data_IF_874585496219
#
_entry.id   IF_874585496219
#
_cell.length_a   1.000
_cell.length_b   1.000
_cell.length_c   1.000
_cell.angle_alpha   90.00
_cell.angle_beta   90.00
_cell.angle_gamma   90.00
#
_symmetry.space_group_name_H-M   'P 1'
#
loop_
_entity.id
_entity.type
_entity.pdbx_description
1 polymer ?
#
# COMPACT_ATOMS: atom_id res chain seq x y z
N UNK A 1 -15.75 23.31 -15.50
CA UNK A 1 -14.49 22.80 -15.12
C UNK A 1 -13.74 23.45 -15.15
N UNK A 2 -13.24 24.11 -13.97
CA UNK A 2 -12.23 25.01 -14.52
C UNK A 2 -11.31 23.83 -14.13
N UNK A 3 -9.90 23.53 -15.11
CA UNK A 3 -8.78 22.79 -14.56
C UNK A 3 -8.07 23.99 -14.03
N UNK A 4 -7.33 23.68 -12.63
CA UNK A 4 -6.73 24.36 -11.92
C UNK A 4 -5.26 24.11 -12.53
N UNK A 5 -4.36 25.42 -13.24
CA UNK A 5 -3.37 25.37 -13.85
C UNK A 5 -2.37 24.45 -13.05
N UNK A 6 -2.05 22.88 -14.39
CA UNK A 6 -1.15 22.54 -13.33
C UNK A 6 0.81 22.69 -13.33
N UNK A 7 1.02 23.15 -12.40
CA UNK A 7 2.36 23.78 -12.18
C UNK A 7 3.70 22.24 -12.51
N UNK A 8 3.26 22.24 -13.93
CA UNK A 8 4.54 21.65 -14.59
C UNK A 8 6.23 21.57 -13.85
N UNK A 9 6.14 22.78 -12.92
CA UNK A 9 7.97 22.76 -12.65
C UNK A 9 7.82 22.27 -11.68
N UNK A 10 7.25 21.50 -10.88
CA UNK A 10 7.68 20.00 -10.32
C UNK A 10 7.23 18.56 -10.40
N UNK A 11 7.94 17.79 -10.55
CA UNK A 11 8.07 16.34 -10.81
C UNK A 11 8.11 15.74 -9.85
N UNK A 12 6.59 14.84 -9.28
CA UNK A 12 6.85 14.06 -8.02
C UNK A 12 6.64 12.99 -8.76
N UNK A 13 7.42 12.02 -8.54
CA UNK A 13 7.12 10.80 -8.40
C UNK A 13 6.33 9.36 -7.20
N UNK A 14 4.73 9.22 -7.32
CA UNK A 14 4.67 9.24 -6.46
C UNK A 14 4.39 7.21 -6.22
N UNK A 15 5.41 7.22 -6.87
CA UNK A 15 5.29 5.07 -6.73
C UNK A 15 6.60 4.69 -6.73
N UNK A 16 7.73 4.93 -6.12
CA UNK A 16 8.80 5.11 -5.92
C UNK A 16 9.16 3.51 -5.30
N UNK A 17 9.65 2.86 -5.96
CA UNK A 17 10.05 1.36 -5.75
C UNK A 17 11.70 0.74 -4.63
N UNK A 18 11.79 0.68 -4.10
CA UNK A 18 12.81 0.22 -3.49
C UNK A 18 13.38 -1.39 -3.19
N UNK A 19 14.69 -1.65 -4.10
CA UNK A 19 15.12 -3.29 -3.56
C UNK A 19 15.87 -3.11 -1.92
N UNK A 20 15.04 -3.97 -1.20
CA UNK A 20 15.30 -3.64 -0.08
C UNK A 20 16.19 -4.47 0.22
N UNK A 21 17.10 -3.88 0.83
CA UNK A 21 18.77 -4.43 2.02
C UNK A 21 18.01 -5.46 2.80
N UNK A 22 17.58 -6.60 2.55
CA UNK A 22 17.11 -7.68 3.15
C UNK A 22 18.26 -8.00 4.61
N UNK A 23 19.52 -7.66 4.73
CA UNK A 23 20.66 -7.76 5.63
C UNK A 23 20.36 -6.70 6.67
N UNK A 24 20.60 -5.58 6.12
CA UNK A 24 20.17 -4.59 6.99
C UNK A 24 18.86 -4.39 7.56
N UNK A 25 17.77 -4.42 7.20
CA UNK A 25 16.39 -4.88 7.77
C UNK A 25 16.39 -5.87 9.05
N UNK A 26 17.34 -7.12 8.45
CA UNK A 26 17.30 -8.42 9.31
C UNK A 26 18.00 -8.03 10.46
N UNK A 27 19.51 -6.84 10.64
CA UNK A 27 20.04 -6.67 11.81
C UNK A 27 19.40 -5.54 12.43
N UNK A 28 18.32 -4.51 11.71
CA UNK A 28 17.62 -3.64 12.78
C UNK A 28 16.23 -4.43 13.59
N UNK A 29 15.81 -6.03 13.36
CA UNK A 29 15.15 -6.71 14.26
C UNK A 29 15.32 -7.07 15.80
N UNK A 30 14.57 -7.04 16.35
CA UNK A 30 14.73 -7.79 17.88
C UNK A 30 15.52 -9.27 17.60
N UNK A 31 16.84 -9.02 18.91
CA UNK A 31 17.37 -9.85 18.62
C UNK A 31 16.67 -11.68 18.85
N UNK A 32 15.98 -11.93 19.43
CA UNK A 32 15.24 -13.35 19.50
C UNK A 32 14.37 -13.92 18.15
N UNK A 33 14.57 -12.73 16.71
CA UNK A 33 14.12 -12.73 15.38
C UNK A 33 15.56 -12.80 14.24
N UNK A 34 16.32 -11.51 14.74
CA UNK A 34 17.56 -11.65 14.31
C UNK A 34 18.66 -12.95 14.16
N UNK A 35 18.68 -13.01 15.71
CA UNK A 35 20.07 -14.07 15.56
C UNK A 35 19.45 -15.42 15.25
N UNK A 36 18.67 -16.25 14.81
CA UNK A 36 18.12 -17.30 13.91
C UNK A 36 18.18 -17.06 12.83
N UNK A 37 18.16 -16.05 11.96
CA UNK A 37 18.35 -14.97 10.62
C UNK A 37 19.96 -15.64 10.57
N UNK A 38 20.48 -15.32 11.20
CA UNK A 38 22.17 -15.43 11.39
C UNK A 38 22.86 -16.29 11.91
N UNK A 39 21.90 -17.69 12.42
CA UNK A 39 22.78 -19.18 12.75
C UNK A 39 23.56 -19.63 11.75
N UNK A 40 23.71 -19.43 10.65
CA UNK A 40 23.95 -20.32 9.55
C UNK A 40 23.19 -21.57 9.69
N UNK A 41 22.19 -21.75 9.86
CA UNK A 41 21.28 -22.85 9.65
C UNK A 41 20.11 -22.87 8.72
N UNK A 42 20.15 -21.06 8.90
CA UNK A 42 18.69 -20.64 8.06
C UNK A 42 19.17 -20.01 6.96
N UNK A 43 20.12 -20.19 6.48
CA UNK A 43 21.28 -19.20 4.82
C UNK A 43 20.01 -20.18 3.62
N UNK A 44 19.36 -21.23 3.66
CA UNK A 44 18.36 -21.21 2.88
C UNK A 44 16.86 -20.61 2.42
N UNK A 45 16.72 -20.14 3.69
CA UNK A 45 15.15 -19.71 3.81
C UNK A 45 15.13 -18.23 4.48
N UNK A 46 16.30 -17.20 4.37
CA UNK A 46 16.48 -15.92 4.77
C UNK A 46 14.99 -15.19 4.16
N UNK A 47 13.97 -15.64 3.58
CA UNK A 47 13.33 -14.84 3.64
C UNK A 47 12.55 -13.77 4.36
N UNK A 48 12.30 -12.51 4.58
CA UNK A 48 11.55 -11.64 5.35
C UNK A 48 10.01 -11.57 5.15
N UNK A 49 9.84 -11.40 3.95
CA UNK A 49 8.67 -11.38 3.47
C UNK A 49 8.28 -12.87 2.65
N UNK A 50 7.29 -12.99 2.30
CA UNK A 50 6.92 -14.15 1.41
C UNK A 50 6.45 -13.89 0.17
N UNK A 51 7.10 -14.54 -0.57
CA UNK A 51 6.69 -14.35 -1.86
C UNK A 51 5.03 -13.74 -2.22
N UNK A 52 5.96 -12.84 -3.05
CA UNK A 52 4.39 -12.09 -3.66
C UNK A 52 3.02 -12.38 -3.86
N UNK A 53 3.09 -13.83 -5.03
CA UNK A 53 2.33 -14.34 -5.50
C UNK A 53 2.87 -15.90 -5.51
N UNK A 54 1.83 -17.04 -5.54
CA UNK A 54 1.83 -17.96 -5.69
C UNK A 54 2.91 -18.84 -7.19
N UNK A 55 2.79 -17.85 -8.14
CA UNK A 55 3.90 -18.33 -8.88
C UNK A 55 5.61 -17.94 -8.44
N UNK A 56 5.96 -18.93 -9.12
CA UNK A 56 7.27 -19.34 -8.97
C UNK A 56 7.90 -17.74 -9.33
N UNK A 57 7.52 -17.03 -9.31
CA UNK A 57 8.32 -15.29 -9.46
C UNK A 57 9.47 -15.16 -9.73
N UNK A 58 10.31 -16.01 -8.83
CA UNK A 58 11.45 -16.59 -8.47
C UNK A 58 12.13 -17.07 -10.06
N UNK A 59 11.02 -17.78 -11.08
CA UNK A 59 11.81 -18.05 -12.38
C UNK A 59 12.43 -16.88 -12.99
N UNK A 60 13.41 -16.96 -13.77
CA UNK A 60 14.11 -15.87 -14.11
C UNK A 60 13.20 -15.91 -15.51
N UNK A 61 12.62 -14.94 -15.55
CA UNK A 61 11.46 -13.58 -17.05
C UNK A 61 12.97 -13.15 -16.92
N UNK A 62 13.35 -13.58 -18.61
CA UNK A 62 14.71 -12.73 -19.36
C UNK A 62 13.84 -11.19 -19.31
N UNK A 63 14.76 -10.38 -17.97
CA UNK A 63 14.72 -8.55 -18.05
C UNK A 63 15.63 -8.35 -18.91
N UNK A 64 15.54 -6.98 -18.83
CA UNK A 64 16.56 -5.85 -19.89
C UNK A 64 17.76 -6.17 -18.74
N UNK A 65 19.06 -6.11 -19.37
CA UNK A 65 19.75 -5.66 -18.37
C UNK A 65 19.85 -4.67 -17.02
N UNK A 66 20.68 -4.63 -16.13
CA UNK A 66 20.66 -3.81 -14.75
C UNK A 66 18.86 -3.39 -14.43
N UNK A 67 18.10 -4.60 -14.79
CA UNK A 67 16.63 -4.35 -14.33
C UNK A 67 16.40 -4.96 -12.78
N UNK A 68 15.82 -4.17 -12.02
CA UNK A 68 15.87 -4.66 -10.51
C UNK A 68 17.39 -4.41 -9.86
N UNK A 69 18.17 -3.77 -10.79
CA UNK A 69 19.91 -3.81 -10.06
C UNK A 69 19.36 -2.37 -8.24
N UNK A 70 20.15 -3.39 -7.62
CA UNK A 70 20.16 -2.92 -6.16
C UNK A 70 21.13 -1.42 -5.97
N UNK A 71 20.63 -0.51 -6.39
CA UNK A 71 21.43 0.83 -7.11
C UNK A 71 21.19 2.09 -5.42
N UNK A 72 20.96 1.43 -4.42
CA UNK A 72 21.28 2.05 -3.07
C UNK A 72 20.48 3.16 -3.36
N UNK A 73 21.28 3.94 -1.91
CA UNK A 73 20.25 5.55 -2.07
C UNK A 73 21.01 6.81 -2.67
N UNK A 74 22.27 6.75 -3.26
CA UNK A 74 22.85 6.98 -4.25
C UNK A 74 22.73 7.23 -5.09
N UNK A 75 22.25 6.03 -5.80
CA UNK A 75 21.64 5.55 -7.60
C UNK A 75 20.91 6.71 -7.40
N UNK A 76 19.62 6.22 -6.19
CA UNK A 76 18.32 6.73 -6.05
C UNK A 76 18.61 8.47 -6.54
N UNK A 77 19.48 9.08 -5.54
CA UNK A 77 19.68 10.53 -5.69
C UNK A 77 20.41 10.85 -7.25
N UNK A 78 20.89 10.29 -7.91
CA UNK A 78 21.25 9.69 -9.13
C UNK A 78 20.55 10.53 -9.92
N UNK A 79 19.23 9.37 -10.30
CA UNK A 79 18.45 9.19 -11.46
C UNK A 79 17.80 10.33 -10.94
N UNK A 80 17.53 10.74 -9.67
CA UNK A 80 16.54 11.44 -9.47
C UNK A 80 17.01 12.94 -9.94
N UNK A 81 18.40 13.63 -9.88
CA UNK A 81 18.79 14.61 -10.60
C UNK A 81 18.78 14.02 -12.25
N UNK A 82 19.03 13.35 -12.84
CA UNK A 82 19.38 12.72 -14.31
C UNK A 82 18.09 12.88 -14.82
N UNK A 83 16.76 12.45 -13.97
CA UNK A 83 15.49 12.57 -14.65
C UNK A 83 14.80 13.94 -14.22
N UNK A 84 15.51 14.63 -13.42
CA UNK A 84 14.86 16.15 -13.00
C UNK A 84 13.73 16.00 -12.15
N UNK A 85 13.58 14.49 -10.60
CA UNK A 85 12.30 14.38 -10.19
C UNK A 85 12.82 15.08 -8.93
N UNK A 86 11.55 16.06 -8.54
CA UNK A 86 11.70 16.87 -7.45
C UNK A 86 11.44 16.53 -6.01
N UNK A 87 10.45 14.96 -5.94
CA UNK A 87 10.38 14.55 -4.87
C UNK A 87 9.84 13.27 -5.49
N UNK A 88 10.11 11.90 -4.54
CA UNK A 88 9.80 10.89 -4.85
C UNK A 88 9.05 10.33 -3.41
N UNK A 89 7.92 9.49 -3.56
CA UNK A 89 7.41 8.77 -2.16
C UNK A 89 7.58 7.39 -2.94
N UNK A 90 8.71 6.81 -1.91
CA UNK A 90 9.21 5.81 -1.64
C UNK A 90 8.53 4.44 -0.94
N UNK A 91 8.12 3.39 -1.87
CA UNK A 91 7.16 1.91 -1.30
C UNK A 91 8.43 1.21 -1.08
N UNK A 92 8.14 -0.36 -0.86
CA UNK A 92 9.22 -1.31 -0.77
C UNK A 92 8.57 -2.03 -2.02
N UNK A 93 9.35 -3.26 -2.20
CA UNK A 93 9.36 -4.13 -3.53
C UNK A 93 9.06 -5.52 -2.90
N UNK A 94 9.41 -6.32 -2.16
CA UNK A 94 9.27 -7.55 -1.28
C UNK A 94 8.11 -6.90 -0.18
N UNK A 95 8.10 -5.73 0.07
CA UNK A 95 7.57 -5.68 1.29
C UNK A 95 5.82 -5.48 0.70
N UNK A 96 5.84 -5.26 -0.67
CA UNK A 96 4.26 -5.36 -1.17
C UNK A 96 3.66 -7.12 -0.50
N UNK A 97 4.34 -8.24 -0.28
CA UNK A 97 3.69 -9.55 0.48
C UNK A 97 3.45 -9.44 1.84
N UNK A 98 3.38 -8.05 2.39
CA UNK A 98 3.71 -7.84 4.15
C UNK A 98 2.37 -8.10 4.31
N UNK A 99 0.60 -8.11 3.64
CA UNK A 99 -0.14 -8.69 4.13
C UNK A 99 -0.30 -9.95 4.47
N UNK A 100 0.32 -10.77 3.96
CA UNK A 100 0.49 -12.24 3.74
C UNK A 100 1.09 -12.77 5.21
N UNK A 101 1.94 -11.95 6.19
CA UNK A 101 2.55 -12.54 7.25
C UNK A 101 1.93 -12.94 7.94
N UNK A 102 2.03 -13.94 8.63
CA UNK A 102 0.91 -15.10 9.30
C UNK A 102 1.24 -14.33 10.93
N UNK A 103 2.49 -14.91 10.88
CA UNK A 103 3.11 -14.83 12.23
C UNK A 103 3.25 -13.22 12.84
N UNK A 104 2.15 -12.36 14.14
CA UNK A 104 1.95 -10.82 14.57
C UNK A 104 3.60 -10.61 14.70
N UNK A 105 3.92 -11.32 15.73
CA UNK A 105 5.12 -10.74 16.17
C UNK A 105 6.39 -10.62 14.95
N UNK A 106 6.36 -11.78 14.13
CA UNK A 106 7.47 -11.40 12.91
C UNK A 106 6.69 -9.86 12.34
N UNK A 107 5.66 -9.58 12.15
CA UNK A 107 4.86 -9.03 11.42
C UNK A 107 5.30 -7.33 12.00
N UNK A 108 4.99 -7.44 13.38
CA UNK A 108 5.46 -6.25 13.68
C UNK A 108 6.59 -6.06 13.77
N UNK A 109 7.68 -6.58 14.32
CA UNK A 109 9.38 -6.53 14.75
C UNK A 109 9.34 -5.95 13.08
N UNK A 110 8.96 -6.99 11.92
CA UNK A 110 9.55 -6.36 10.47
C UNK A 110 9.09 -5.06 10.32
N UNK A 111 7.54 -4.83 10.66
CA UNK A 111 7.42 -3.54 10.11
C UNK A 111 8.07 -2.29 10.41
N UNK A 112 9.02 -2.44 12.06
CA UNK A 112 9.55 -1.35 12.38
C UNK A 112 10.95 -1.10 11.98
N UNK A 113 11.51 -2.60 11.84
CA UNK A 113 12.84 -3.19 11.07
C UNK A 113 12.94 -2.33 10.06
N UNK A 114 11.91 -2.24 9.07
CA UNK A 114 11.88 -2.24 7.78
C UNK A 114 11.26 -0.50 7.98
N UNK A 115 10.77 0.27 8.30
CA UNK A 115 10.28 1.56 8.66
C UNK A 115 11.33 2.45 8.96
N UNK A 116 12.52 1.44 10.21
CA UNK A 116 14.02 2.01 10.21
C UNK A 116 14.62 2.06 9.63
N UNK A 117 14.74 1.20 8.37
CA UNK A 117 16.09 1.05 7.77
C UNK A 117 15.83 2.32 6.58
N UNK A 118 14.21 2.31 6.45
CA UNK A 118 14.26 3.35 5.18
C UNK A 118 14.00 4.97 5.73
N UNK A 119 13.84 5.04 7.17
CA UNK A 119 14.19 5.80 7.65
C UNK A 119 15.81 6.32 7.32
N UNK A 120 17.03 5.71 7.89
CA UNK A 120 17.87 5.98 8.40
C UNK A 120 18.88 6.05 7.28
N UNK A 121 18.17 5.17 5.56
CA UNK A 121 18.91 5.16 4.98
C UNK A 121 18.50 6.01 3.55
N UNK A 122 17.55 6.62 3.25
CA UNK A 122 16.82 7.03 2.67
C UNK A 122 16.46 8.66 3.07
N UNK A 123 15.35 8.61 4.19
CA UNK A 123 14.87 9.45 4.65
C UNK A 123 15.86 10.74 5.38
N UNK A 124 16.98 10.26 5.63
CA UNK A 124 18.23 11.25 6.30
C UNK A 124 18.63 12.05 5.31
N UNK A 125 18.99 11.19 4.24
CA UNK A 125 19.74 11.39 2.91
C UNK A 125 19.22 12.67 1.94
N UNK A 126 18.07 12.14 1.89
CA UNK A 126 17.90 13.66 0.76
C UNK A 126 16.40 13.52 1.18
N UNK A 127 16.45 15.04 1.33
CA UNK A 127 14.83 15.52 1.56
C UNK A 127 13.76 15.61 0.69
N UNK A 128 14.09 15.35 -0.50
CA UNK A 128 13.16 15.15 -1.92
C UNK A 128 12.40 13.55 -1.27
N UNK A 129 13.11 12.64 -0.81
CA UNK A 129 12.44 11.42 -0.45
C UNK A 129 11.80 11.36 0.67
N UNK A 130 10.39 11.25 -0.02
CA UNK A 130 9.30 10.71 0.95
C UNK A 130 9.07 9.24 1.16
N UNK A 131 8.05 8.96 2.54
CA UNK A 131 8.29 7.75 2.10
C UNK A 131 6.97 7.68 3.01
N UNK A 132 6.39 5.79 2.87
CA UNK A 132 5.13 5.05 3.31
C UNK A 132 5.66 4.07 3.77
N UNK A 133 5.23 3.69 5.78
CA UNK A 133 5.82 2.74 5.81
C UNK A 133 5.16 1.38 5.95
N UNK A 134 5.46 0.23 6.28
CA UNK A 134 4.69 -1.27 6.83
C UNK A 134 4.15 -1.16 8.33
N UNK A 135 2.72 -1.05 8.14
CA UNK A 135 1.78 -1.16 9.80
C UNK A 135 1.15 -2.74 10.06
N UNK A 136 1.50 -3.21 10.82
CA UNK A 136 1.35 -4.74 11.23
C UNK A 136 -0.56 -4.84 11.31
N UNK A 137 -1.29 -4.63 9.92
CA UNK A 137 -2.77 -4.88 9.84
C UNK A 137 -3.22 -5.79 10.56
N UNK A 138 -1.67 -7.02 10.79
CA UNK A 138 -2.70 -8.75 10.94
C UNK A 138 -2.91 -8.09 12.36
N UNK A 139 -2.52 -7.14 13.68
CA UNK A 139 -2.68 -6.46 14.61
C UNK A 139 -3.00 -5.30 14.47
N UNK A 140 -4.47 -4.56 14.28
CA UNK A 140 -5.09 -3.38 14.25
C UNK A 140 -4.11 -2.36 15.44
N UNK A 141 -4.12 -2.68 16.59
CA UNK A 141 -3.74 -2.11 18.13
C UNK A 141 -2.67 -1.79 17.67
N UNK A 142 -1.39 -2.49 17.27
CA UNK A 142 -0.03 -2.19 16.97
C UNK A 142 0.07 -1.64 15.13
N UNK A 143 -1.05 -2.07 14.62
CA UNK A 143 -0.78 -0.88 13.19
C UNK A 143 -1.18 0.22 13.42
N UNK A 144 -1.95 0.63 14.74
CA UNK A 144 -2.10 2.02 15.51
C UNK A 144 -0.93 2.84 15.98
N UNK A 145 -0.35 1.71 16.59
CA UNK A 145 1.30 2.35 17.35
C UNK A 145 2.03 2.51 16.29
N UNK A 146 2.35 1.74 15.30
CA UNK A 146 2.79 1.76 14.17
C UNK A 146 3.21 2.90 13.58
N UNK A 147 1.62 3.09 12.92
CA UNK A 147 1.08 4.64 12.03
C UNK A 147 1.84 5.81 12.76
N UNK A 148 1.09 5.43 14.05
CA UNK A 148 1.28 7.03 14.89
C UNK A 148 3.15 7.24 14.28
N UNK A 149 4.11 6.22 14.97
CA UNK A 149 5.54 6.42 14.80
C UNK A 149 6.01 6.79 13.34
N UNK A 150 5.40 5.94 12.38
CA UNK A 150 5.94 6.83 10.84
C UNK A 150 5.56 7.87 10.92
N UNK A 151 4.59 8.10 10.66
CA UNK A 151 4.43 9.92 10.56
C UNK A 151 4.65 10.45 11.69
N UNK A 152 4.74 10.41 12.95
CA UNK A 152 5.37 11.41 14.14
C UNK A 152 6.61 11.32 14.47
N UNK A 153 7.13 10.14 14.41
CA UNK A 153 8.79 10.31 14.61
C UNK A 153 9.60 9.99 13.55
N UNK A 154 9.43 9.36 12.31
CA UNK A 154 10.14 9.20 11.22
C UNK A 154 9.39 9.72 10.02
N UNK A 155 8.95 10.77 10.21
CA UNK A 155 8.55 11.91 8.89
C UNK A 155 8.01 11.04 7.64
N UNK A 156 7.29 10.36 7.63
CA UNK A 156 6.77 9.04 6.52
C UNK A 156 5.44 9.74 7.02
N UNK A 157 4.74 9.86 5.42
CA UNK A 157 3.57 10.75 4.98
C UNK A 157 2.74 9.51 5.22
N UNK A 158 2.29 8.43 5.64
CA UNK A 158 1.57 7.24 5.56
C UNK A 158 1.96 5.82 5.88
N UNK A 159 0.97 5.47 5.85
CA UNK A 159 1.24 3.82 5.24
C UNK A 159 0.78 2.83 4.00
N UNK A 160 1.61 2.11 3.78
CA UNK A 160 1.45 1.56 2.30
C UNK A 160 0.34 0.17 3.26
N UNK A 161 -0.67 -0.12 2.18
CA UNK A 161 -1.34 -1.29 2.26
C UNK A 161 -1.66 -2.15 1.15
N UNK A 162 -1.15 -3.64 1.32
CA UNK A 162 -1.17 -4.37 0.76
C UNK A 162 -3.05 -4.12 -0.30
N UNK A 163 -3.07 -4.31 -1.51
CA UNK A 163 -4.56 -4.44 -1.36
C UNK A 163 -5.02 -6.00 -1.25
N UNK A 164 -4.04 -7.38 -0.81
CA UNK A 164 -5.16 -8.27 -0.64
C UNK A 164 -3.70 -8.82 0.07
N UNK A 165 -3.86 -10.20 0.78
CA UNK A 165 -3.10 -10.88 1.38
C UNK A 165 -3.42 -11.03 3.21
N UNK A 166 -4.13 -9.55 3.46
CA UNK A 166 -4.93 -9.60 5.32
C UNK A 166 -5.94 -11.13 4.86
N UNK A 167 -6.47 -10.88 6.76
CA UNK A 167 -7.60 -11.71 6.57
C UNK A 167 -9.29 -11.13 6.26
N UNK A 168 -8.91 -10.10 6.13
CA UNK A 168 -10.43 -9.66 5.20
C UNK A 168 -10.20 -8.03 4.23
N UNK A 169 -10.11 -7.90 3.62
CA UNK A 169 -10.76 -6.73 2.73
C UNK A 169 -10.62 -5.57 3.62
N UNK A 170 -9.76 -5.04 3.38
CA UNK A 170 -9.47 -3.35 3.80
C UNK A 170 -10.34 -2.27 4.17
N UNK A 171 -11.68 -2.26 3.73
CA UNK A 171 -12.80 -1.87 4.07
C UNK A 171 -13.61 -2.60 5.35
N UNK A 172 -13.21 -3.60 5.70
CA UNK A 172 -13.34 -4.33 7.28
C UNK A 172 -13.55 -3.45 8.52
N UNK A 173 -14.54 -3.68 9.02
CA UNK A 173 -14.46 -2.76 10.42
C UNK A 173 -13.42 -3.24 11.25
N UNK A 174 -12.97 -4.14 11.34
CA UNK A 174 -11.92 -4.52 11.98
C UNK A 174 -10.85 -3.75 11.61
N UNK A 175 -10.57 -3.14 10.55
CA UNK A 175 -9.26 -2.25 10.27
C UNK A 175 -9.86 -0.79 10.94
N UNK A 176 -10.67 -0.59 10.94
CA UNK A 176 -10.98 1.13 11.27
C UNK A 176 -10.53 1.89 12.49
N UNK A 177 -10.09 1.14 13.45
CA UNK A 177 -9.06 1.48 14.22
C UNK A 177 -8.08 2.59 13.78
N UNK A 178 -7.63 1.62 12.76
CA UNK A 178 -5.93 2.14 12.34
C UNK A 178 -6.70 3.33 11.01
N UNK A 179 -8.10 3.74 10.46
CA UNK A 179 -7.96 4.62 9.91
C UNK A 179 -8.84 5.77 11.02
N UNK A 180 -8.72 5.69 11.80
CA UNK A 180 -9.32 6.79 13.18
C UNK A 180 -7.97 7.31 13.62
N UNK A 181 -6.58 6.24 13.60
CA UNK A 181 -5.91 6.96 13.87
C UNK A 181 -4.84 7.86 12.17
N UNK A 182 -5.41 7.05 11.71
CA UNK A 182 -5.25 7.80 10.21
C UNK A 182 -5.42 9.50 9.75
N UNK A 183 -7.02 9.47 10.15
CA UNK A 183 -7.86 10.60 10.28
C UNK A 183 -7.54 12.06 11.51
N UNK A 184 -6.91 11.43 12.39
CA UNK A 184 -5.97 11.74 13.46
C UNK A 184 -4.68 12.82 13.25
N UNK A 185 -3.95 11.71 12.21
CA UNK A 185 -2.96 12.21 11.92
C UNK A 185 -2.18 12.90 10.23
N UNK A 186 -4.19 12.72 10.24
CA UNK A 186 -4.32 13.56 8.55
C UNK A 186 -3.30 12.62 7.30
N UNK A 187 -2.92 11.82 7.75
CA UNK A 187 -1.87 10.77 6.22
C UNK A 187 -2.73 10.25 5.60
N UNK A 188 -1.70 9.76 4.47
CA UNK A 188 -1.95 8.90 3.93
C UNK A 188 -1.90 7.45 3.82
N UNK A 189 -3.43 6.42 3.31
CA UNK A 189 -3.09 5.36 3.25
C UNK A 189 -3.19 5.07 1.47
N UNK A 190 -1.88 4.54 1.20
CA UNK A 190 -1.60 4.19 0.13
C UNK A 190 -1.95 2.92 -0.44
N UNK A 191 -2.95 2.16 -0.91
CA UNK A 191 -3.70 1.10 -1.61
C UNK A 191 -2.59 0.15 -2.47
N UNK A 192 -1.91 -0.73 -2.09
CA UNK A 192 -0.96 -1.30 -3.58
C UNK A 192 -1.44 -2.23 -4.17
N UNK A 193 -1.04 -2.81 -5.18
CA UNK A 193 -0.83 -4.31 -6.18
C UNK A 193 -0.05 -4.86 -5.09
N UNK A 194 -0.04 -6.10 -5.50
CA UNK A 194 1.07 -7.31 -5.15
C UNK A 194 0.86 -8.50 -4.69
N UNK A 195 0.23 -8.90 -3.94
CA UNK A 195 0.00 -10.05 -3.17
C UNK A 195 -1.71 -10.02 -4.19
N UNK A 196 -2.22 -11.41 -5.15
CA UNK A 196 -2.51 -11.85 -6.29
C UNK A 196 -3.28 -13.33 -5.84
N UNK A 197 -3.37 -13.68 -4.58
CA UNK A 197 -3.72 -14.64 -4.23
C UNK A 197 -5.69 -14.93 -4.15
N UNK A 198 -5.90 -16.12 -4.01
CA UNK A 198 -7.34 -16.27 -4.03
C UNK A 198 -8.21 -15.86 -4.58
N UNK A 199 -7.91 -14.48 -5.81
CA UNK A 199 -8.92 -14.26 -6.83
C UNK A 199 -9.43 -15.01 -7.98
N UNK A 200 -8.84 -16.71 -7.80
CA UNK A 200 -8.59 -17.09 -9.66
C UNK A 200 -7.00 -17.81 -10.03
N UNK A 201 -6.43 -16.18 -9.95
CA UNK A 201 -5.20 -16.19 -10.71
C UNK A 201 -4.20 -17.25 -9.92
N UNK A 202 -4.64 -17.96 -9.01
CA UNK A 202 -3.34 -18.62 -8.49
C UNK A 202 -3.63 -20.16 -9.17
N UNK A 203 -4.78 -20.38 -10.44
CA UNK A 203 -5.43 -21.33 -11.44
C UNK A 203 -4.60 -21.06 -12.90
N UNK A 204 -4.22 -19.68 -12.75
CA UNK A 204 -3.10 -19.69 -14.21
C UNK A 204 -2.00 -19.80 -14.31
N UNK A 205 -1.33 -20.25 -15.15
CA UNK A 205 -0.15 -20.56 -15.87
C UNK A 205 1.51 -19.56 -16.48
N UNK A 206 0.41 -18.63 -16.47
CA UNK A 206 1.46 -17.39 -17.14
C UNK A 206 1.25 -16.37 -16.58
N UNK A 207 2.29 -15.43 -15.94
CA UNK A 207 2.43 -14.23 -14.88
C UNK A 207 2.19 -13.37 -15.28
N UNK A 208 1.90 -12.68 -16.85
CA UNK A 208 1.70 -11.59 -17.19
C UNK A 208 0.44 -11.18 -17.05
N UNK A 209 -0.89 -12.53 -17.29
CA UNK A 209 -2.36 -12.30 -16.69
C UNK A 209 -2.29 -11.97 -15.61
N UNK A 210 -1.73 -12.47 -14.59
CA UNK A 210 -1.83 -12.84 -13.41
C UNK A 210 -1.41 -11.38 -12.56
N UNK A 211 -0.10 -10.98 -12.92
CA UNK A 211 0.34 -9.59 -13.07
C UNK A 211 -0.90 -8.03 -13.47
N UNK A 212 -1.13 -8.40 -14.62
CA UNK A 212 -2.30 -7.15 -15.22
C UNK A 212 -3.52 -7.41 -14.69
N UNK A 213 -3.96 -8.52 -13.93
CA UNK A 213 -5.06 -8.04 -13.41
C UNK A 213 -4.99 -8.04 -12.62
N UNK A 214 -4.32 -8.84 -11.51
CA UNK A 214 -3.93 -8.77 -10.01
C UNK A 214 -3.75 -7.59 -9.53
N UNK A 215 -3.20 -6.52 -10.13
CA UNK A 215 -3.21 -5.17 -9.45
C UNK A 215 -4.52 -4.46 -9.37
N UNK A 216 -4.91 -4.35 -10.18
CA UNK A 216 -6.29 -3.71 -10.18
C UNK A 216 -7.05 -4.77 -9.33
N UNK A 217 -7.34 -5.27 -9.10
CA UNK A 217 -8.33 -6.44 -8.88
C UNK A 217 -8.54 -6.46 -7.16
N UNK A 218 -7.52 -6.79 -6.31
CA UNK A 218 -7.75 -6.53 -5.05
C UNK A 218 -7.67 -4.79 -4.46
N UNK A 219 -7.44 -4.09 -5.83
CA UNK A 219 -7.91 -2.89 -5.51
C UNK A 219 -9.40 -2.17 -5.43
N UNK A 220 -9.69 -3.12 -6.45
CA UNK A 220 -11.34 -3.01 -7.02
C UNK A 220 -11.79 -3.09 -5.60
N UNK A 221 -11.43 -4.38 -4.96
CA UNK A 221 -12.45 -4.61 -3.77
C UNK A 221 -12.03 -4.05 -2.39
N UNK A 222 -10.86 -3.77 -2.34
CA UNK A 222 -10.26 -2.74 -1.01
C UNK A 222 -11.44 -1.09 -1.23
N UNK A 223 -11.31 -0.86 -2.47
CA UNK A 223 -12.21 0.57 -2.95
C UNK A 223 -13.61 0.51 -2.70
N UNK A 224 -14.19 -0.87 -3.17
CA UNK A 224 -15.40 -0.98 -2.77
C UNK A 224 -15.70 -1.09 -1.08
N UNK A 225 -14.66 -1.94 -0.17
CA UNK A 225 -15.22 -1.85 0.80
C UNK A 225 -15.37 -0.43 1.50
N UNK A 226 -14.01 0.68 1.21
CA UNK A 226 -14.18 1.54 1.70
C UNK A 226 -14.85 2.56 1.36
N UNK A 227 -15.76 2.70 0.33
CA UNK A 227 -16.52 3.14 -0.18
C UNK A 227 -17.96 2.87 0.58
N UNK A 228 -18.28 1.46 0.19
CA UNK A 228 -19.90 1.14 0.85
C UNK A 228 -19.66 0.90 2.64
N UNK A 229 -18.98 0.28 3.24
CA UNK A 229 -18.71 0.16 4.59
C UNK A 229 -18.94 2.12 5.01
N UNK A 230 -18.76 2.97 4.22
CA UNK A 230 -18.71 4.47 4.82
C UNK A 230 -17.44 4.97 5.22
N UNK A 231 -16.69 4.29 5.24
CA UNK A 231 -15.08 4.73 5.85
C UNK A 231 -14.88 5.77 5.50
N UNK A 232 -14.89 6.53 4.69
CA UNK A 232 -14.12 7.93 3.39
C UNK A 232 -15.21 8.70 4.51
N UNK A 233 -16.50 8.78 4.63
CA UNK A 233 -17.10 9.34 5.49
C UNK A 233 -16.62 9.52 7.38
N UNK A 234 -16.68 8.58 7.49
CA UNK A 234 -16.45 8.31 9.37
C UNK A 234 -15.04 9.15 8.92
N UNK A 235 -14.07 8.73 8.05
CA UNK A 235 -12.24 9.08 8.40
C UNK A 235 -12.06 10.00 7.29
N UNK A 236 -13.08 10.98 7.48
CA UNK A 236 -12.58 12.24 6.10
C UNK A 236 -11.42 12.63 6.17
N UNK A 237 -10.80 12.82 7.03
CA UNK A 237 -8.96 13.16 6.75
C UNK A 237 -8.04 12.16 6.30
N UNK A 238 -8.31 11.26 6.03
CA UNK A 238 -7.11 10.19 5.90
C UNK A 238 -7.39 10.67 4.18
N UNK A 239 -6.19 10.30 3.89
CA UNK A 239 -5.60 10.37 1.94
C UNK A 239 -6.09 9.13 1.74
N UNK A 240 -6.61 8.69 0.57
CA UNK A 240 -6.69 7.48 0.03
C UNK A 240 -5.77 7.59 -1.12
N UNK A 241 -4.62 6.64 -1.56
CA UNK A 241 -4.07 6.20 -2.75
C UNK A 241 -4.18 5.11 -3.08
N UNK A 242 -4.48 4.61 -4.74
CA UNK A 242 -4.64 3.72 -5.34
C UNK A 242 -3.59 3.58 -5.78
N UNK A 243 -2.40 2.57 -6.44
CA UNK A 243 -1.36 2.58 -6.66
C UNK A 243 -1.18 1.46 -7.86
N UNK A 244 -0.48 1.93 -8.96
CA UNK A 244 -0.23 0.34 -9.82
C UNK A 244 -1.24 -0.24 -10.64
N UNK A 245 -2.40 0.18 -10.52
CA UNK A 245 -3.68 -0.40 -11.23
C UNK A 245 -4.32 -0.12 -12.40
N UNK A 246 -3.66 0.69 -12.67
CA UNK A 246 -4.25 1.63 -14.18
C UNK A 246 -5.07 2.22 -13.55
N UNK A 247 -5.94 2.86 -14.62
CA UNK A 247 -6.76 3.86 -14.61
C UNK A 247 -7.93 3.37 -14.58
N UNK A 248 -8.62 1.50 -15.42
CA UNK A 248 -9.79 1.53 -16.68
C UNK A 248 -10.29 0.90 -14.88
N UNK A 249 -10.38 0.14 -14.50
CA UNK A 249 -10.70 -0.50 -13.20
C UNK A 249 -11.57 0.52 -12.03
N UNK A 250 -11.11 1.67 -11.96
CA UNK A 250 -11.80 3.00 -11.53
C UNK A 250 -13.27 3.07 -12.21
N UNK A 251 -13.06 3.36 -13.61
CA UNK A 251 -14.03 3.75 -14.51
C UNK A 251 -15.24 2.63 -14.36
N UNK A 252 -14.27 1.39 -14.13
CA UNK A 252 -15.41 -0.04 -13.91
C UNK A 252 -16.27 -0.16 -12.78
N UNK A 253 -15.38 0.77 -11.94
CA UNK A 253 -16.38 0.75 -10.59
C UNK A 253 -17.48 2.11 -10.40
N UNK A 254 -16.60 2.83 -10.94
CA UNK A 254 -17.71 3.85 -11.07
C UNK A 254 -19.73 3.50 -12.09
N UNK A 255 -18.77 3.19 -13.25
CA UNK A 255 -19.78 2.88 -14.13
C UNK A 255 -21.06 1.50 -13.00
N UNK A 256 -20.34 0.52 -12.39
CA UNK A 256 -21.10 -0.72 -11.66
C UNK A 256 -21.52 -0.24 -10.33
N UNK A 257 -20.91 0.74 -9.58
CA UNK A 257 -20.97 0.78 -8.36
C UNK A 257 -22.26 1.57 -8.58
N UNK A 258 -22.81 2.96 -9.36
CA UNK A 258 -24.14 3.34 -9.78
C UNK A 258 -25.25 2.50 -9.93
N UNK A 259 -25.22 1.38 -11.12
CA UNK A 259 -26.05 0.94 -11.43
C UNK A 259 -26.39 -0.31 -10.39
N UNK A 260 -25.74 -0.85 -9.06
CA UNK A 260 -25.82 -1.58 -8.60
C UNK A 260 -26.50 -1.49 -7.30
N UNK A 261 -26.49 -0.26 -7.10
CA UNK A 261 -26.74 0.65 -6.02
C UNK A 261 -28.24 0.93 -6.24
N UNK A 262 -28.51 1.31 -7.47
CA UNK A 262 -29.86 1.67 -7.70
C UNK A 262 -30.77 0.61 -7.63
N UNK A 263 -30.00 -0.19 -7.84
CA UNK A 263 -31.04 -1.72 -8.32
C UNK A 263 -31.12 -2.77 -6.94
N UNK A 264 -30.20 -3.07 -6.07
CA UNK A 264 -29.97 -3.79 -5.16
C UNK A 264 -30.73 -2.96 -4.01
N UNK A 265 -31.38 -3.23 -2.92
CA UNK A 265 -31.78 -2.47 -1.76
C UNK A 265 -30.61 -2.77 -0.64
N UNK A 266 -29.88 -2.47 -0.19
CA UNK A 266 -29.25 -2.86 1.47
C UNK A 266 -29.96 -2.62 2.33
N UNK A 267 -29.53 -3.54 3.16
CA UNK A 267 -30.16 -3.81 4.60
C UNK A 267 -28.69 -2.90 5.46
N UNK A 268 -29.33 -1.74 5.81
CA UNK A 268 -28.24 -0.73 7.03
C UNK A 268 -29.20 -0.37 8.47
N UNK A 269 -29.04 -1.85 9.33
CA UNK A 269 -29.76 -1.19 10.76
C UNK A 269 -29.31 -0.11 11.15
N UNK A 270 -27.84 -0.02 11.46
CA UNK A 270 -26.89 0.82 12.03
C UNK A 270 -27.04 1.91 11.71
N UNK A 271 -27.34 2.29 10.31
CA UNK A 271 -26.69 3.91 9.63
C UNK A 271 -24.96 3.56 10.16
N UNK A 272 -24.61 2.64 9.72
CA UNK A 272 -22.96 2.72 9.81
C UNK A 272 -22.49 2.65 8.35
N UNK A 273 -23.04 2.33 7.44
CA UNK A 273 -22.90 1.80 5.41
C UNK A 273 -22.21 3.73 5.12
N UNK A 274 -22.16 3.27 3.77
CA UNK A 274 -22.01 4.57 2.96
C UNK A 274 -23.43 5.28 2.98
N UNK A 275 -22.93 6.79 3.27
CA UNK A 275 -24.49 7.88 3.10
C UNK A 275 -24.83 8.96 2.02
N UNK A 276 -25.80 8.85 1.37
CA UNK A 276 -25.68 9.81 -0.03
C UNK A 276 -26.48 10.70 0.40
N UNK A 277 -26.21 12.12 -0.25
CA UNK A 277 -27.18 13.20 -0.15
C UNK A 277 -28.08 12.89 -1.44
N UNK A 278 -29.55 13.59 -0.79
CA UNK A 278 -30.76 13.36 -1.61
C UNK A 278 -30.52 13.32 -3.26
N UNK A 279 -30.46 12.27 -3.92
CA UNK A 279 -30.64 12.19 -5.27
C UNK A 279 -29.01 12.09 -5.80
N UNK A 280 -28.13 11.49 -4.88
CA UNK A 280 -26.65 11.71 -5.50
C UNK A 280 -26.18 10.48 -5.74
N UNK A 281 -25.43 10.26 -6.93
CA UNK A 281 -25.45 8.65 -7.06
C UNK A 281 -23.76 8.16 -6.57
N UNK A 282 -23.19 6.99 -6.91
CA UNK A 282 -21.87 6.71 -5.61
C UNK A 282 -21.11 7.31 -6.59
N UNK A 283 -20.90 7.48 -8.12
CA UNK A 283 -19.98 8.13 -8.66
C UNK A 283 -20.44 9.87 -8.86
N UNK A 284 -21.05 10.67 -8.53
CA UNK A 284 -21.16 11.87 -7.77
C UNK A 284 -20.51 11.76 -6.55
N UNK A 285 -20.64 10.98 -5.40
CA UNK A 285 -19.97 10.95 -4.04
C UNK A 285 -18.55 10.58 -4.21
N UNK A 286 -18.39 10.32 -5.11
CA UNK A 286 -16.66 9.61 -5.37
C UNK A 286 -16.02 10.87 -5.94
N UNK A 287 -16.62 11.26 -6.84
CA UNK A 287 -16.22 12.84 -6.95
C UNK A 287 -16.02 14.01 -6.07
N UNK A 288 -17.01 13.89 -5.52
CA UNK A 288 -17.11 14.60 -3.98
C UNK A 288 -16.30 14.69 -3.42
N UNK A 289 -15.65 13.31 -2.82
CA UNK A 289 -14.44 13.08 -2.03
C UNK A 289 -13.22 13.60 -2.67
N UNK A 290 -13.19 13.48 -4.02
CA UNK A 290 -11.93 14.33 -4.82
C UNK A 290 -11.75 15.94 -4.50
N UNK A 291 -12.95 15.95 -5.03
CA UNK A 291 -13.36 17.56 -5.14
C UNK A 291 -12.90 18.44 -3.26
N UNK A 292 -13.05 17.72 -2.97
CA UNK A 292 -13.04 18.12 -1.04
C UNK A 292 -11.87 17.98 -0.36
N UNK A 293 -10.98 17.38 -1.63
CA UNK A 293 -9.40 16.87 -1.07
C UNK A 293 -9.45 15.36 0.08
N UNK A 294 -10.48 14.55 -0.06
CA UNK A 294 -10.33 13.16 0.37
C UNK A 294 -10.21 11.82 0.38
#
# INVERSE_FOLDING_TARGET
MVLKEVNLEKIVDGDGHLNEDIEAIARLMPAKFRDRLFSGKATLLNQLYPPIDHFHSAMPVEVPEGSFAPVGVDGWVDFADDVGIDSAVLYPSAGLAFGKVVNMDWAIALAQAYNNWLYETYLKRDSRFKAVGLIPMQDPAEAVKELRRCVQELGMVGAMLPSNGFKDHIGAKDYWPVYEEANRLKCAMAVHGGSHENYGFDHMNVYAPVHALGHPFGQMIGFAGLIFNGVMDKFPNVKWGFLEGGISWFMLCLERFDRSYETHIHSDPREELIQLRAGERISDYIKRNIDEDR
#
